data_IF_783735419648
#
_entry.id   IF_783735419648
#
_cell.length_a   1.000
_cell.length_b   1.000
_cell.length_c   1.000
_cell.angle_alpha   90.00
_cell.angle_beta   90.00
_cell.angle_gamma   90.00
#
_symmetry.space_group_name_H-M   'P 1'
#
loop_
_entity.id
_entity.type
_entity.pdbx_description
1 polymer ?
#
# COMPACT_ATOMS: atom_id res chain seq x y z
N UNK A 1 16.05 -7.69 3.19
CA UNK A 1 16.65 -9.17 1.94
C UNK A 1 17.12 -8.81 0.98
N UNK A 2 17.82 -9.20 0.28
CA UNK A 2 18.39 -8.77 -1.13
C UNK A 2 16.74 -9.75 -2.07
N UNK A 3 16.33 -8.58 -3.31
CA UNK A 3 15.52 -9.46 -3.86
C UNK A 3 16.19 -10.88 -4.50
N UNK A 4 15.15 -11.92 -4.86
CA UNK A 4 15.75 -13.10 -5.53
C UNK A 4 16.53 -13.26 -6.77
N UNK A 5 15.33 -12.17 -7.69
CA UNK A 5 15.83 -11.95 -8.95
C UNK A 5 15.81 -10.82 -9.19
N UNK A 6 17.42 -10.45 -8.72
CA UNK A 6 17.78 -8.58 -8.93
C UNK A 6 17.53 -7.87 -10.20
N UNK A 7 17.03 -8.75 -11.35
CA UNK A 7 16.66 -8.04 -12.91
C UNK A 7 15.09 -7.70 -12.82
N UNK A 8 14.78 -7.77 -11.54
CA UNK A 8 12.93 -8.13 -11.81
C UNK A 8 12.34 -7.58 -10.10
N UNK A 9 13.31 -6.67 -9.71
CA UNK A 9 13.07 -6.04 -8.63
C UNK A 9 12.12 -4.57 -8.89
N UNK A 10 11.59 -5.15 -8.25
CA UNK A 10 10.54 -3.54 -8.13
C UNK A 10 11.03 -2.38 -7.34
N UNK A 11 10.57 -1.27 -7.69
CA UNK A 11 10.86 -0.19 -7.23
C UNK A 11 10.11 -0.09 -6.10
N UNK A 12 10.11 0.85 -5.18
CA UNK A 12 9.16 1.13 -4.06
C UNK A 12 8.20 1.42 -4.22
N UNK A 13 7.79 2.77 -5.54
CA UNK A 13 6.55 3.38 -6.06
C UNK A 13 5.97 1.87 -6.78
N UNK A 14 6.44 1.32 -7.40
CA UNK A 14 6.10 -0.03 -8.48
C UNK A 14 5.30 -1.00 -7.63
N UNK A 15 5.99 -1.14 -6.13
CA UNK A 15 5.49 -1.87 -5.22
C UNK A 15 4.42 -1.57 -4.91
N UNK A 16 4.38 -0.16 -4.14
CA UNK A 16 3.21 0.63 -3.49
C UNK A 16 1.61 0.40 -4.58
N UNK A 17 2.56 0.62 -6.03
CA UNK A 17 1.25 0.80 -7.39
C UNK A 17 0.85 -0.73 -7.60
N UNK A 18 1.10 -1.58 -7.26
CA UNK A 18 1.26 -3.18 -7.44
C UNK A 18 0.02 -3.43 -6.32
N UNK A 19 0.49 -3.08 -4.71
CA UNK A 19 -1.05 -3.24 -3.48
C UNK A 19 -1.66 -2.62 -3.89
N UNK A 20 -1.94 -1.64 -4.73
CA UNK A 20 -2.88 -0.37 -4.33
C UNK A 20 -4.02 -0.35 -5.87
N UNK A 21 -3.74 0.91 -7.08
CA UNK A 21 -3.57 0.98 -8.23
C UNK A 21 -4.06 -0.08 -8.87
N UNK A 22 -2.86 -1.27 -9.35
CA UNK A 22 -2.85 -2.54 -10.28
C UNK A 22 -3.51 -3.35 -9.49
N UNK A 23 -3.39 -3.34 -8.11
CA UNK A 23 -4.82 -4.51 -7.09
C UNK A 23 -5.99 -4.66 -7.60
N UNK A 24 -6.62 -3.06 -7.66
CA UNK A 24 -7.98 -2.67 -8.02
C UNK A 24 -8.25 -2.83 -9.33
N UNK A 25 -7.30 -2.33 -10.39
CA UNK A 25 -7.53 -2.74 -11.48
C UNK A 25 -7.63 -4.39 -12.36
N UNK A 26 -7.09 -5.40 -11.57
CA UNK A 26 -6.71 -6.47 -11.15
C UNK A 26 -8.41 -7.68 -10.90
N UNK A 27 -8.64 -6.75 -10.24
CA UNK A 27 -10.00 -7.37 -9.45
C UNK A 27 -11.43 -6.78 -10.36
N UNK A 28 -10.92 -5.43 -11.23
CA UNK A 28 -12.03 -4.45 -11.70
C UNK A 28 -12.69 -3.68 -10.39
N UNK A 29 -11.81 -2.98 -9.93
CA UNK A 29 -12.74 -1.90 -8.85
C UNK A 29 -11.74 -0.92 -8.99
N UNK A 30 -11.03 -0.57 -10.31
CA UNK A 30 -10.29 0.57 -10.35
C UNK A 30 -11.07 1.73 -10.53
N UNK A 31 -12.03 2.48 -9.99
CA UNK A 31 -12.99 3.11 -10.21
C UNK A 31 -13.69 3.29 -8.82
N UNK A 32 -13.32 2.58 -7.76
CA UNK A 32 -13.83 2.40 -6.70
C UNK A 32 -12.98 2.45 -5.47
N UNK A 33 -11.50 1.50 -5.77
CA UNK A 33 -10.65 1.33 -4.89
C UNK A 33 -9.02 1.65 -5.31
N UNK A 34 -8.49 1.10 -4.46
CA UNK A 34 -6.82 1.44 -5.01
C UNK A 34 -6.51 2.94 -4.85
N UNK A 35 -6.88 4.09 -4.35
CA UNK A 35 -6.51 5.21 -4.40
C UNK A 35 -7.53 6.34 -3.45
N UNK A 36 -6.74 7.06 -2.96
CA UNK A 36 -7.18 7.92 -2.10
C UNK A 36 -7.54 9.33 -2.91
N UNK A 37 -9.07 9.30 -3.16
CA UNK A 37 -9.91 9.93 -4.26
C UNK A 37 -11.69 10.30 -3.46
N UNK A 38 -12.05 11.33 -3.90
CA UNK A 38 -13.64 11.05 -3.49
C UNK A 38 -14.12 10.11 -4.89
N UNK A 39 -15.01 9.82 -3.88
CA UNK A 39 -15.64 8.34 -5.15
C UNK A 39 -15.02 7.40 -4.57
N UNK A 40 -13.74 7.04 -3.84
CA UNK A 40 -13.67 5.72 -3.59
C UNK A 40 -13.56 5.26 -2.05
N UNK A 41 -13.72 4.34 -1.88
CA UNK A 41 -13.96 3.22 -0.59
C UNK A 41 -12.68 4.00 0.35
N UNK A 42 -12.89 4.21 1.20
CA UNK A 42 -12.27 4.86 2.55
C UNK A 42 -11.74 3.57 3.15
N UNK A 43 -10.80 3.43 2.33
CA UNK A 43 -9.99 2.26 3.15
C UNK A 43 -8.35 2.62 2.44
N UNK A 44 -7.39 2.88 3.77
CA UNK A 44 -6.33 3.40 4.14
C UNK A 44 -5.27 2.82 5.52
N UNK A 45 -4.43 2.66 4.98
CA UNK A 45 -3.01 2.40 5.99
C UNK A 45 -1.92 3.57 6.27
N UNK A 46 -2.02 3.65 7.31
CA UNK A 46 -0.68 4.90 7.79
C UNK A 46 0.32 3.94 8.17
N UNK A 47 1.24 3.69 7.48
CA UNK A 47 2.58 3.54 8.06
C UNK A 47 3.58 4.82 8.76
N UNK A 48 4.38 4.00 9.86
CA UNK A 48 5.39 5.45 10.82
C UNK A 48 6.42 5.52 9.14
N UNK A 49 6.59 4.68 8.45
CA UNK A 49 7.64 5.00 7.27
C UNK A 49 6.95 5.27 5.57
N UNK A 50 7.65 6.23 4.87
CA UNK A 50 7.47 5.91 3.30
C UNK A 50 7.87 5.20 2.79
N UNK A 51 6.67 4.19 2.19
CA UNK A 51 6.87 2.74 1.44
C UNK A 51 7.71 3.25 0.13
N UNK A 52 7.71 3.96 -0.42
CA UNK A 52 8.02 4.67 -1.49
C UNK A 52 9.75 4.45 -1.38
N UNK A 53 10.50 5.04 -0.60
CA UNK A 53 12.22 5.69 -0.19
C UNK A 53 12.26 4.68 0.66
N UNK A 54 11.37 3.97 1.71
CA UNK A 54 12.40 3.15 3.13
C UNK A 54 12.40 1.89 2.29
N UNK A 55 13.73 1.31 3.16
CA UNK A 55 14.28 -0.22 2.96
C UNK A 55 13.07 -0.89 2.68
N UNK A 56 12.48 -2.61 2.13
CA UNK A 56 11.68 -3.24 2.35
C UNK A 56 11.58 -3.59 3.64
N UNK A 57 12.71 -4.08 4.23
CA UNK A 57 12.88 -5.14 5.65
C UNK A 57 11.92 -3.89 6.53
N UNK A 58 12.60 -2.52 6.11
CA UNK A 58 11.95 -1.43 7.29
C UNK A 58 10.68 -1.38 6.96
N UNK A 59 9.71 -1.78 5.96
CA UNK A 59 8.69 -1.04 5.19
C UNK A 59 7.96 -2.12 6.34
N UNK A 60 8.26 -3.54 5.98
CA UNK A 60 7.70 -4.53 6.11
C UNK A 60 7.70 -4.89 8.24
N UNK A 61 8.57 -4.14 8.45
CA UNK A 61 8.55 -4.28 10.03
C UNK A 61 7.95 -2.63 10.49
N UNK A 62 7.52 -1.95 9.78
CA UNK A 62 7.17 -0.40 9.73
C UNK A 62 5.25 -0.72 11.08
N UNK A 63 5.62 -0.09 12.20
CA UNK A 63 4.10 -0.02 12.83
C UNK A 63 3.04 0.61 11.76
N UNK A 64 1.97 0.27 12.34
CA UNK A 64 0.90 0.49 11.27
C UNK A 64 0.29 1.77 12.11
N UNK A 65 0.00 3.04 12.02
CA UNK A 65 -0.51 3.87 12.51
C UNK A 65 -1.64 3.72 12.77
N UNK A 66 -2.53 3.28 11.71
CA UNK A 66 -3.99 3.49 11.73
C UNK A 66 -3.96 2.73 10.39
N UNK A 67 -5.34 2.03 10.73
CA UNK A 67 -6.33 1.45 9.74
C UNK A 67 -7.46 1.25 9.07
N UNK A 68 -7.73 1.75 8.53
CA UNK A 68 -9.20 2.49 8.36
C UNK A 68 -10.10 1.41 6.94
N UNK A 69 -11.00 0.73 7.32
CA UNK A 69 -11.51 -0.10 6.58
C UNK A 69 -13.02 0.86 6.00
N UNK A 70 -13.78 1.11 4.99
CA UNK A 70 -14.72 1.19 5.00
C UNK A 70 -15.51 3.00 5.47
N UNK A 71 -14.21 3.20 5.75
CA UNK A 71 -14.38 4.62 6.39
C UNK A 71 -14.31 4.85 8.26
N UNK A 72 -14.06 3.58 8.40
CA UNK A 72 -14.38 3.29 10.18
C UNK A 72 -12.91 2.24 10.62
N UNK A 73 -12.02 3.40 11.40
CA UNK A 73 -10.97 2.63 11.78
C UNK A 73 -11.15 1.75 12.62
N UNK A 74 -10.12 0.81 11.91
CA UNK A 74 -10.37 -0.65 12.41
C UNK A 74 -8.77 -0.82 13.56
N UNK A 75 -8.01 -0.06 13.49
CA UNK A 75 -6.81 -0.35 14.38
C UNK A 75 -5.98 0.54 14.19
N UNK A 76 -5.67 1.41 15.39
CA UNK A 76 -4.64 2.56 15.96
C UNK A 76 -3.62 2.39 16.54
N UNK A 77 -2.55 3.11 16.39
CA UNK A 77 -1.11 2.68 17.88
C UNK A 77 -0.10 3.65 17.42
#
# INVERSE_FOLDING_TARGET
TAPITPEQALTGLMALEGCTIHAALAVGEEHEAGRIAPGYRADLTALTVDPVTAPADDVAAAPVRLTMSGGHVTHRG
#
